data_IF_058762131258
#
_entry.id   IF_058762131258
#
_cell.length_a   1.000
_cell.length_b   1.000
_cell.length_c   1.000
_cell.angle_alpha   90.00
_cell.angle_beta   90.00
_cell.angle_gamma   90.00
#
_symmetry.space_group_name_H-M   'P 1'
#
loop_
_entity.id
_entity.type
_entity.pdbx_description
1 polymer ?
#
# COMPACT_ATOMS: atom_id res chain seq x y z
N UNK A 1 24.64 -0.66 -7.04
CA UNK A 1 24.53 0.47 -6.87
C UNK A 1 23.00 1.06 -6.96
N UNK A 2 22.18 1.49 -6.13
CA UNK A 2 20.74 1.47 -6.24
C UNK A 2 20.47 3.16 -6.78
N UNK A 3 19.86 3.08 -8.12
CA UNK A 3 19.34 4.21 -8.40
C UNK A 3 18.32 5.06 -7.83
N UNK A 4 18.57 5.84 -6.84
CA UNK A 4 17.78 6.63 -6.51
C UNK A 4 17.20 7.62 -7.26
N UNK A 5 15.93 7.47 -7.93
CA UNK A 5 15.00 8.00 -9.10
C UNK A 5 14.44 9.13 -7.97
N UNK A 6 15.50 10.20 -8.12
CA UNK A 6 14.88 11.32 -7.60
C UNK A 6 13.89 12.08 -8.47
N UNK A 7 12.35 11.99 -7.54
CA UNK A 7 11.10 12.80 -8.97
C UNK A 7 11.95 14.69 -8.32
N UNK A 8 11.10 15.57 -9.38
CA UNK A 8 11.33 16.40 -9.07
C UNK A 8 10.63 17.35 -7.37
N UNK A 9 9.70 16.21 -7.13
CA UNK A 9 9.27 16.55 -5.79
C UNK A 9 10.17 16.31 -4.25
N UNK A 10 11.64 15.96 -4.73
CA UNK A 10 12.40 15.47 -3.68
C UNK A 10 11.86 14.12 -3.00
N UNK A 11 11.10 13.31 -3.15
CA UNK A 11 10.28 11.79 -3.08
C UNK A 11 11.67 10.96 -3.52
N UNK A 12 11.55 9.76 -2.13
CA UNK A 12 12.85 8.99 -2.79
C UNK A 12 11.88 7.57 -3.28
N UNK A 13 12.57 6.98 -4.14
CA UNK A 13 11.48 5.60 -4.34
C UNK A 13 12.47 4.71 -3.58
N UNK A 14 12.18 3.80 -2.42
CA UNK A 14 13.14 3.10 -1.98
C UNK A 14 12.61 1.46 -2.56
N UNK A 15 11.66 1.26 -3.24
CA UNK A 15 11.24 -0.28 -3.90
C UNK A 15 11.93 -0.41 -5.32
N UNK A 16 12.69 -1.42 -5.70
CA UNK A 16 13.22 -1.50 -7.00
C UNK A 16 12.19 -2.22 -7.96
N UNK A 17 12.65 -1.80 -8.77
CA UNK A 17 11.46 -2.49 -10.13
C UNK A 17 12.10 -2.37 -11.57
N UNK A 18 12.06 -3.56 -11.97
CA UNK A 18 12.19 -3.36 -13.74
C UNK A 18 11.74 -2.85 -14.52
N UNK A 19 12.48 -2.38 -15.83
CA UNK A 19 11.64 -1.69 -17.29
C UNK A 19 10.82 -2.79 -17.72
N UNK A 20 10.34 -3.91 -17.18
CA UNK A 20 9.48 -5.04 -17.78
C UNK A 20 8.16 -5.25 -16.71
N UNK A 21 8.97 -4.70 -15.31
CA UNK A 21 7.93 -4.92 -14.18
C UNK A 21 7.13 -3.31 -14.29
N UNK A 22 7.62 -2.21 -14.73
CA UNK A 22 7.15 -1.18 -14.93
C UNK A 22 6.02 -1.57 -16.06
N UNK A 23 6.49 -1.77 -17.46
CA UNK A 23 5.65 -1.84 -18.48
C UNK A 23 4.77 -3.08 -18.25
N UNK A 24 4.87 -3.93 -17.39
CA UNK A 24 3.46 -4.77 -16.84
C UNK A 24 2.30 -4.13 -16.03
N UNK A 25 2.99 -3.06 -15.20
CA UNK A 25 2.31 -2.14 -14.44
C UNK A 25 1.42 -1.36 -15.32
N UNK A 26 1.78 -0.74 -15.98
CA UNK A 26 0.65 -0.02 -17.69
C UNK A 26 -0.06 -0.95 -17.74
N UNK A 27 0.25 -2.10 -18.47
CA UNK A 27 -0.52 -2.79 -18.93
C UNK A 27 -1.97 -3.31 -18.14
N UNK A 28 -1.79 -3.18 -17.56
CA UNK A 28 -2.50 -3.44 -16.32
C UNK A 28 -3.03 -2.57 -15.53
N UNK A 29 -2.86 -1.39 -15.38
CA UNK A 29 -3.54 -0.07 -15.60
C UNK A 29 -4.38 0.23 -16.32
N UNK A 30 -4.08 0.17 -17.82
CA UNK A 30 -4.88 0.06 -19.08
C UNK A 30 -5.48 -0.89 -19.33
N UNK A 31 -5.70 -2.12 -18.51
CA UNK A 31 -6.70 -3.27 -18.68
C UNK A 31 -7.95 -2.86 -17.37
N UNK A 32 -7.17 -2.33 -16.33
CA UNK A 32 -8.08 -1.86 -15.37
C UNK A 32 -9.41 -0.79 -14.97
N UNK A 33 -8.72 0.44 -16.32
CA UNK A 33 -9.39 1.16 -16.20
C UNK A 33 -10.69 0.70 -17.18
N UNK A 34 -10.24 -0.09 -18.41
CA UNK A 34 -11.02 -0.24 -19.56
C UNK A 34 -12.28 -1.45 -18.87
N UNK A 35 -11.87 -2.20 -18.25
CA UNK A 35 -12.24 -3.60 -18.04
C UNK A 35 -14.01 -2.90 -17.42
N UNK A 36 -15.05 -3.29 -17.39
CA UNK A 36 -16.49 -3.34 -17.03
C UNK A 36 -16.01 -3.67 -15.63
N UNK A 37 -16.68 -2.52 -15.10
CA UNK A 37 -17.04 -2.75 -12.88
C UNK A 37 -17.78 -3.32 -12.50
N UNK A 38 -17.54 -4.52 -12.68
CA UNK A 38 -19.28 -5.61 -12.13
C UNK A 38 -18.63 -5.20 -10.43
N UNK A 39 -19.58 -4.56 -10.02
CA UNK A 39 -20.21 -4.31 -8.51
C UNK A 39 -20.02 -6.02 -7.51
N UNK A 40 -19.54 -6.44 -7.06
CA UNK A 40 -19.00 -7.53 -6.18
C UNK A 40 -19.97 -7.35 -4.99
N UNK A 41 -19.96 -8.26 -4.19
CA UNK A 41 -20.78 -8.47 -3.13
C UNK A 41 -19.67 -6.53 -2.01
N UNK A 42 -20.40 -6.20 -1.01
CA UNK A 42 -20.31 -5.04 -0.09
C UNK A 42 -19.37 -5.54 0.28
N UNK A 43 -18.14 -4.55 0.24
CA UNK A 43 -17.01 -4.49 0.88
C UNK A 43 -17.38 -4.85 2.58
N UNK A 44 -16.80 -5.95 3.65
CA UNK A 44 -17.10 -5.81 5.01
C UNK A 44 -16.25 -4.79 5.43
N UNK A 45 -16.55 -3.77 6.61
CA UNK A 45 -15.97 -3.07 7.14
C UNK A 45 -15.97 -3.54 8.64
N UNK A 46 -14.79 -3.03 9.67
CA UNK A 46 -14.57 -2.72 11.01
C UNK A 46 -14.26 -1.72 11.38
N UNK A 47 -14.72 -0.97 12.76
CA UNK A 47 -14.07 0.57 13.36
C UNK A 47 -12.96 0.26 13.90
N UNK A 48 -12.29 0.76 13.37
CA UNK A 48 -10.80 1.46 14.17
C UNK A 48 -10.73 2.87 14.54
N UNK A 49 -10.89 3.38 15.51
CA UNK A 49 -10.93 4.64 16.03
C UNK A 49 -12.14 4.55 15.91
N UNK A 50 -12.66 6.08 15.33
CA UNK A 50 -13.81 6.48 15.02
C UNK A 50 -14.23 6.15 13.56
N UNK A 51 -13.06 5.50 12.74
CA UNK A 51 -13.11 5.38 11.17
C UNK A 51 -13.47 3.93 10.58
N UNK A 52 -14.48 3.89 9.98
CA UNK A 52 -14.86 2.47 9.13
C UNK A 52 -13.59 2.09 8.20
N UNK A 53 -12.76 0.72 7.95
CA UNK A 53 -11.99 0.35 7.23
C UNK A 53 -12.71 -1.18 6.99
N UNK A 54 -12.10 -1.03 5.59
CA UNK A 54 -11.80 -2.94 5.28
C UNK A 54 -11.45 -3.30 6.72
N UNK A 55 -12.25 -5.11 6.21
CA UNK A 55 -11.88 -5.69 6.95
C UNK A 55 -10.39 -6.31 6.99
N UNK A 56 -9.82 -6.64 5.84
CA UNK A 56 -8.55 -7.29 5.47
C UNK A 56 -7.52 -5.81 5.74
N UNK A 57 -8.01 -4.66 6.07
CA UNK A 57 -6.80 -3.81 6.71
C UNK A 57 -6.71 -3.63 8.12
N UNK A 58 -8.16 -4.02 8.27
CA UNK A 58 -7.98 -3.80 10.67
C UNK A 58 -7.31 -4.39 10.87
N UNK A 59 -6.97 -5.63 11.10
CA UNK A 59 -5.80 -6.00 11.80
C UNK A 59 -4.48 -6.13 11.25
N UNK A 60 -4.21 -5.41 10.52
CA UNK A 60 -2.44 -4.82 10.06
C UNK A 60 -2.59 -3.04 10.81
N UNK A 61 -3.93 -2.12 10.80
CA UNK A 61 -3.58 -1.16 11.41
C UNK A 61 -3.68 -1.50 12.99
N UNK A 62 -4.36 -2.39 13.41
CA UNK A 62 -3.88 -2.64 14.87
C UNK A 62 -2.84 -3.21 15.13
N UNK A 63 -1.84 -3.75 14.49
CA UNK A 63 -0.28 -3.77 14.44
C UNK A 63 0.54 -2.97 14.08
N UNK A 64 0.84 -1.98 13.96
CA UNK A 64 1.26 -0.78 13.44
C UNK A 64 0.93 -0.11 15.02
N UNK A 65 -0.33 0.47 15.07
CA UNK A 65 -0.76 1.29 16.19
C UNK A 65 0.04 0.46 17.60
N UNK A 66 0.07 -0.77 17.10
CA UNK A 66 0.56 -1.50 18.52
C UNK A 66 1.93 -1.66 18.69
N UNK A 67 2.97 -1.35 17.29
CA UNK A 67 4.61 -0.82 17.32
C UNK A 67 4.61 0.36 17.60
N UNK A 68 3.68 1.21 17.90
CA UNK A 68 3.60 2.67 17.83
C UNK A 68 4.19 3.39 16.39
N UNK A 69 3.24 2.79 15.31
CA UNK A 69 3.51 4.22 13.74
C UNK A 69 1.88 4.25 13.96
N UNK A 70 2.07 5.70 14.10
CA UNK A 70 0.72 6.45 13.08
C UNK A 70 1.42 6.19 11.96
N UNK A 71 -0.67 5.79 11.30
CA UNK A 71 -1.02 5.79 9.84
C UNK A 71 -1.95 6.40 9.70
N UNK A 72 -1.85 6.27 8.45
CA UNK A 72 -3.23 7.31 7.14
C UNK A 72 -3.36 6.04 6.36
N UNK A 73 -4.08 5.73 6.00
CA UNK A 73 -5.05 5.06 4.94
C UNK A 73 -5.99 5.24 3.98
N UNK A 74 -5.89 4.69 3.23
CA UNK A 74 -6.79 4.68 2.01
C UNK A 74 -6.88 3.60 1.59
N UNK A 75 -8.67 3.52 1.14
CA UNK A 75 -9.00 2.18 0.27
C UNK A 75 -9.78 2.89 -0.84
N UNK A 76 -8.97 3.71 -1.92
CA UNK A 76 -9.88 4.35 -2.73
C UNK A 76 -9.53 3.54 -4.17
N UNK A 77 -10.33 3.88 -5.00
CA UNK A 77 -10.34 3.10 -6.67
C UNK A 77 -9.33 3.76 -7.37
N UNK A 78 -9.01 2.47 -8.69
CA UNK A 78 -7.72 2.85 -8.96
C UNK A 78 -8.48 3.51 -10.49
N UNK A 79 -9.70 4.15 -10.28
CA UNK A 79 -10.49 4.56 -11.42
C UNK A 79 -11.55 5.38 -11.13
N UNK A 80 -11.93 6.67 -11.43
CA UNK A 80 -12.79 7.23 -10.79
C UNK A 80 -14.41 6.33 -11.07
N UNK A 81 -14.40 5.82 -11.99
CA UNK A 81 -15.80 4.74 -12.07
C UNK A 81 -15.61 3.17 -10.59
N UNK A 82 -14.72 3.38 -9.76
CA UNK A 82 -14.16 2.61 -8.86
C UNK A 82 -15.52 3.08 -7.61
N UNK A 83 -16.85 2.65 -7.56
CA UNK A 83 -17.70 2.42 -6.22
C UNK A 83 -16.44 2.19 -4.98
N UNK A 84 -16.40 2.76 -4.13
CA UNK A 84 -15.88 2.18 -2.77
C UNK A 84 -16.22 1.52 -1.96
N UNK A 85 -17.49 0.78 -2.15
CA UNK A 85 -17.98 0.23 -1.35
C UNK A 85 -17.75 -0.98 -2.38
N UNK A 86 -18.24 -0.91 -3.31
CA UNK A 86 -18.51 -2.46 -4.27
C UNK A 86 -17.43 -3.11 -5.43
N UNK A 87 -16.34 -1.78 -5.22
CA UNK A 87 -14.95 -2.49 -5.57
C UNK A 87 -13.84 -2.86 -5.18
N UNK A 88 -13.05 -3.59 -5.81
CA UNK A 88 -12.04 -4.42 -4.63
C UNK A 88 -11.02 -3.22 -4.99
N UNK A 89 -10.48 -1.89 -4.08
CA UNK A 89 -10.28 -0.76 -3.92
C UNK A 89 -8.69 -1.20 -3.70
N UNK A 90 -7.70 -0.10 -4.07
CA UNK A 90 -6.44 -0.29 -4.37
C UNK A 90 -6.15 0.29 -2.30
N UNK A 91 -5.50 -0.71 -2.07
CA UNK A 91 -5.05 -0.75 -0.54
C UNK A 91 -3.47 0.30 -0.34
N UNK A 92 -4.11 1.54 -0.04
CA UNK A 92 -2.44 2.43 0.42
C UNK A 92 -2.72 2.72 2.04
N UNK A 93 -1.63 2.77 2.37
CA UNK A 93 -1.53 2.79 3.92
C UNK A 93 0.26 4.06 3.55
N UNK A 94 -0.12 4.77 4.10
CA UNK A 94 1.06 5.72 4.93
C UNK A 94 1.06 5.83 6.21
N UNK A 95 2.49 5.86 6.17
CA UNK A 95 2.57 6.06 8.02
C UNK A 95 4.01 6.66 8.28
N UNK A 96 4.03 7.39 9.41
CA UNK A 96 5.24 8.74 9.62
C UNK A 96 6.81 8.14 10.04
N UNK A 97 7.28 9.09 9.61
CA UNK A 97 8.40 8.78 10.24
C UNK A 97 8.82 9.24 11.85
N UNK A 98 9.30 7.71 12.34
CA UNK A 98 8.90 7.10 13.45
C UNK A 98 10.34 6.12 14.53
N UNK A 99 10.72 6.47 15.28
CA UNK A 99 11.71 5.06 15.48
C UNK A 99 11.10 3.97 15.14
N UNK A 100 9.89 3.23 14.63
CA UNK A 100 9.63 1.73 14.32
C UNK A 100 9.28 1.89 12.23
N UNK A 101 9.16 3.34 12.22
CA UNK A 101 8.88 3.15 10.61
C UNK A 101 9.94 2.98 9.68
N UNK A 102 11.09 2.96 9.42
CA UNK A 102 12.38 2.52 9.03
C UNK A 102 12.64 1.26 8.97
N UNK A 103 12.83 0.85 10.59
CA UNK A 103 12.43 -1.05 10.74
C UNK A 103 12.03 -2.06 9.65
N UNK A 104 9.94 -1.04 9.88
CA UNK A 104 8.89 -1.25 8.92
C UNK A 104 9.35 -1.57 7.41
N UNK A 105 9.82 -0.28 7.09
CA UNK A 105 9.93 -0.11 5.43
C UNK A 105 11.13 -0.86 4.94
N UNK A 106 11.59 -2.05 5.44
CA UNK A 106 13.42 -2.73 5.50
C UNK A 106 12.19 -3.79 5.65
N UNK A 107 11.36 -4.15 6.45
CA UNK A 107 10.87 -5.43 6.58
C UNK A 107 9.81 -5.38 4.85
N UNK A 108 8.87 -4.49 4.97
CA UNK A 108 8.44 -4.68 3.48
C UNK A 108 9.25 -4.60 2.21
N UNK A 109 10.25 -3.99 2.52
CA UNK A 109 11.32 -4.32 1.14
C UNK A 109 11.60 -5.73 0.84
N UNK A 110 12.04 -6.31 2.35
CA UNK A 110 12.44 -7.78 2.02
C UNK A 110 11.28 -8.66 1.81
N UNK A 111 10.21 -8.89 2.11
CA UNK A 111 8.72 -9.62 2.54
C UNK A 111 7.98 -9.63 1.33
N UNK A 112 8.31 -8.15 0.48
CA UNK A 112 7.54 -7.74 -0.50
C UNK A 112 7.86 -7.72 -2.00
N UNK A 113 9.11 -7.36 -1.82
CA UNK A 113 10.37 -7.09 -3.49
C UNK A 113 9.38 -6.14 -4.34
N UNK A 114 9.50 -6.47 -5.34
CA UNK A 114 8.47 -6.09 -6.38
C UNK A 114 7.04 -6.12 -6.48
N UNK A 115 6.46 -6.52 -5.28
CA UNK A 115 5.13 -6.10 -5.21
C UNK A 115 4.62 -4.91 -4.47
N UNK A 116 5.69 -4.69 -4.33
CA UNK A 116 5.25 -3.04 -3.52
C UNK A 116 6.50 -2.14 -3.54
N UNK A 117 5.16 -0.95 -3.70
CA UNK A 117 5.88 0.41 -4.37
C UNK A 117 6.02 0.89 -2.66
N UNK A 118 6.96 1.68 -2.24
CA UNK A 118 7.49 2.16 -1.40
C UNK A 118 8.20 3.08 -1.85
N UNK A 119 7.19 4.64 -1.62
CA UNK A 119 8.39 5.75 -1.16
C UNK A 119 8.62 6.68 -0.08
N UNK A 120 9.32 7.23 -0.10
CA UNK A 120 9.41 8.39 1.27
C UNK A 120 9.43 9.48 0.82
N UNK A 121 8.53 10.31 1.45
CA UNK A 121 8.59 12.20 0.91
C UNK A 121 9.56 12.58 2.41
N UNK A 122 10.89 13.04 2.46
CA UNK A 122 11.53 13.84 2.95
C UNK A 122 10.52 14.86 3.67
N UNK A 123 9.97 15.78 3.30
CA UNK A 123 9.39 17.15 3.37
C UNK A 123 8.37 16.98 4.29
N UNK A 124 7.62 15.73 4.06
CA UNK A 124 6.52 15.24 4.63
C UNK A 124 6.99 14.22 6.32
N UNK A 125 7.97 13.99 6.33
CA UNK A 125 8.24 12.92 7.26
C UNK A 125 7.36 11.70 7.03
N UNK A 126 7.39 11.27 6.02
CA UNK A 126 6.32 10.15 5.74
C UNK A 126 6.33 8.89 4.58
N UNK A 127 6.30 7.91 4.95
CA UNK A 127 6.35 6.98 3.31
C UNK A 127 4.64 6.31 3.04
N UNK A 128 5.02 6.07 1.84
CA UNK A 128 3.41 5.47 1.19
C UNK A 128 3.96 4.66 0.88
N UNK A 129 3.14 3.75 1.09
CA UNK A 129 3.24 1.81 0.68
C UNK A 129 1.87 1.95 -0.19
N UNK A 130 2.00 0.82 -1.24
CA UNK A 130 0.84 0.13 -2.23
C UNK A 130 1.25 -0.85 -2.94
N UNK A 131 0.33 -1.57 -3.82
CA UNK A 131 0.93 -3.10 -4.31
C UNK A 131 1.11 -2.61 -5.65
N UNK A 132 2.38 -2.90 -6.32
CA UNK A 132 2.78 -2.12 -7.41
C UNK A 132 1.84 -3.02 -8.38
N UNK A 133 0.86 -4.16 -8.48
CA UNK A 133 0.29 -4.33 -9.54
C UNK A 133 -0.90 -3.87 -8.93
N UNK A 134 -1.87 -3.99 -9.94
CA UNK A 134 -3.24 -3.39 -9.42
C UNK A 134 -4.09 -4.40 -9.37
N UNK A 135 -4.25 -5.26 -9.74
CA UNK A 135 -5.09 -6.69 -9.56
C UNK A 135 -4.67 -7.81 -7.94
N UNK A 136 -3.64 -6.93 -7.31
CA UNK A 136 -3.19 -7.78 -6.17
C UNK A 136 -3.17 -7.49 -4.86
N UNK A 137 -4.83 -6.54 -4.91
CA UNK A 137 -5.14 -5.81 -3.17
C UNK A 137 -4.61 -6.83 -2.09
N UNK A 138 -5.44 -8.11 -2.55
CA UNK A 138 -5.70 -9.28 -1.18
C UNK A 138 -4.62 -9.69 -1.00
N UNK A 139 -3.49 -10.46 -2.04
CA UNK A 139 -2.01 -10.90 -1.07
C UNK A 139 -1.29 -9.57 -0.94
N UNK A 140 -1.34 -8.14 -1.43
CA UNK A 140 -0.91 -6.99 -0.59
C UNK A 140 -1.19 -6.75 0.96
N UNK A 141 -2.21 -7.06 1.31
CA UNK A 141 -3.17 -7.04 2.85
C UNK A 141 -2.47 -8.21 3.53
N UNK A 142 -2.05 -9.40 2.54
CA UNK A 142 -1.59 -10.99 3.27
C UNK A 142 -0.02 -10.88 3.57
N UNK A 143 0.66 -9.68 2.93
CA UNK A 143 2.00 -9.58 3.14
C UNK A 143 2.37 -8.86 3.78
N UNK A 144 1.35 -7.36 4.17
CA UNK A 144 1.21 -6.37 4.67
C UNK A 144 1.10 -6.78 5.92
N UNK A 145 0.16 -7.41 6.28
CA UNK A 145 0.05 -8.19 7.57
C UNK A 145 1.27 -8.95 8.32
N UNK A 146 1.50 -10.17 7.52
CA UNK A 146 2.79 -10.96 7.93
C UNK A 146 4.03 -9.64 8.30
N UNK A 147 4.23 -8.76 7.51
CA UNK A 147 5.10 -7.74 7.68
C UNK A 147 5.25 -7.22 8.85
N UNK A 148 3.41 -6.51 9.43
CA UNK A 148 3.45 -5.83 10.08
C UNK A 148 3.23 -6.62 11.93
N UNK A 149 3.26 -8.60 11.57
CA UNK A 149 3.47 -8.89 12.60
C UNK A 149 4.87 -9.04 12.92
N UNK A 150 5.69 -9.12 12.14
CA UNK A 150 7.65 -9.13 12.01
C UNK A 150 7.34 -8.12 12.91
N UNK A 151 6.90 -7.02 12.74
CA UNK A 151 7.51 -5.55 13.51
C UNK A 151 7.80 -5.42 15.01
N UNK A 152 6.82 -6.20 15.61
CA UNK A 152 6.23 -6.28 16.98
C UNK A 152 7.38 -7.60 17.65
N UNK A 153 8.11 -8.20 16.69
CA UNK A 153 9.22 -8.85 17.25
C UNK A 153 10.52 -8.80 17.45
#
# INVERSE_FOLDING_TARGET
MNQERHDSSGELLLSTHTPEQWRRRRQELNEWINRPKVRKQPKRTRLFGDTSVDEQLYPILIQLQRAGLDTEFSCAGVSPLDEPVDHSLYAYLTFFASGPAEKFANILTGNMRHRVLITYEPARQRYDVSSFFIGHNRSFCLLLQHSADQLLI
#
